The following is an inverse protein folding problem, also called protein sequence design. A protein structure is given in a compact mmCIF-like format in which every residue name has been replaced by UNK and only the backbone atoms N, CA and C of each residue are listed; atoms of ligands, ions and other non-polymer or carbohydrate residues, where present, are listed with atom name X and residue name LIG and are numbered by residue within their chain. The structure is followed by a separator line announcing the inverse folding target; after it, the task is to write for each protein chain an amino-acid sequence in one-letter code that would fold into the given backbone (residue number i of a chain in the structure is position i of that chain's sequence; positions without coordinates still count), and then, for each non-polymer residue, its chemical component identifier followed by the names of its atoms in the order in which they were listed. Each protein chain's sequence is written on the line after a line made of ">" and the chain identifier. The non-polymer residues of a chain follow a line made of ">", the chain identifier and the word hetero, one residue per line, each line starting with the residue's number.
data_IF_737433947946
#
_entry.id   IF_737433947946
#
_cell.length_a   1.000
_cell.length_b   1.000
_cell.length_c   1.000
_cell.angle_alpha   90.00
_cell.angle_beta   90.00
_cell.angle_gamma   90.00
#
_symmetry.space_group_name_H-M   'P 1'
#
loop_
_entity.id
_entity.type
_entity.pdbx_description
1 polymer ?
#
# COMPACT_ATOMS: atom_id res chain seq x y z
N UNK A 1 12.42 -47.20 -20.06
CA UNK A 1 13.07 -45.69 -20.10
C UNK A 1 14.30 -45.44 -20.62
N UNK A 2 14.43 -44.78 -21.64
CA UNK A 2 16.04 -43.84 -21.92
C UNK A 2 16.38 -42.82 -21.63
N UNK A 3 17.25 -42.80 -21.18
CA UNK A 3 18.13 -41.63 -20.70
C UNK A 3 18.89 -40.56 -22.06
N UNK A 4 18.44 -39.05 -21.77
CA UNK A 4 19.18 -38.18 -22.85
C UNK A 4 20.32 -37.29 -21.99
N UNK A 5 21.40 -37.46 -22.82
CA UNK A 5 22.21 -36.46 -21.97
C UNK A 5 21.69 -34.79 -22.00
N UNK A 6 22.68 -33.99 -21.23
CA UNK A 6 22.25 -32.79 -20.43
C UNK A 6 21.98 -31.71 -22.03
N UNK A 7 23.20 -32.29 -22.53
CA UNK A 7 23.30 -31.11 -23.77
C UNK A 7 22.07 -31.25 -24.87
N UNK A 8 21.18 -32.04 -24.79
CA UNK A 8 19.88 -32.55 -25.48
C UNK A 8 18.84 -32.39 -24.83
N UNK A 9 18.86 -32.03 -23.44
CA UNK A 9 17.44 -31.35 -22.44
C UNK A 9 17.15 -30.32 -22.41
N UNK A 10 18.85 -29.54 -22.30
CA UNK A 10 18.67 -28.18 -22.27
C UNK A 10 18.91 -27.39 -20.98
N UNK A 11 19.36 -26.95 -20.27
CA UNK A 11 19.06 -26.15 -19.35
C UNK A 11 18.61 -24.37 -19.46
N UNK A 12 17.62 -24.22 -18.80
CA UNK A 12 16.33 -22.59 -18.22
C UNK A 12 17.81 -21.29 -17.73
N UNK A 13 18.66 -21.89 -16.47
CA UNK A 13 19.43 -21.27 -15.88
C UNK A 13 20.60 -21.69 -16.33
N UNK A 14 21.20 -20.27 -15.85
CA UNK A 14 22.85 -20.14 -16.39
C UNK A 14 23.95 -20.15 -14.82
N UNK A 15 24.91 -20.08 -14.74
CA UNK A 15 25.84 -19.53 -13.65
C UNK A 15 25.98 -18.33 -13.48
N UNK A 16 26.04 -17.38 -14.93
CA UNK A 16 25.90 -15.90 -15.02
C UNK A 16 24.90 -15.35 -14.15
N UNK A 17 23.74 -15.76 -13.60
CA UNK A 17 22.08 -14.92 -13.12
C UNK A 17 22.15 -15.96 -11.31
N UNK A 18 23.47 -16.54 -11.21
CA UNK A 18 23.64 -16.96 -9.76
C UNK A 18 23.69 -15.51 -8.79
N UNK A 19 23.54 -15.63 -7.76
CA UNK A 19 23.66 -14.44 -6.79
C UNK A 19 25.24 -14.60 -6.44
N UNK A 20 25.25 -13.21 -5.70
CA UNK A 20 27.08 -13.37 -5.48
C UNK A 20 27.34 -12.68 -4.15
N UNK A 21 28.26 -13.37 -3.89
CA UNK A 21 28.34 -13.36 -1.61
C UNK A 21 28.72 -11.83 -1.79
N UNK A 22 27.94 -11.28 -0.55
CA UNK A 22 27.80 -9.76 0.16
C UNK A 22 29.28 -9.89 0.85
N UNK A 23 30.21 -8.51 0.10
CA UNK A 23 31.22 -8.42 1.50
C UNK A 23 30.80 -7.61 2.37
N UNK A 24 32.03 -7.22 3.72
CA UNK A 24 31.82 -6.59 4.53
C UNK A 24 31.58 -4.99 3.97
N UNK A 25 30.52 -4.26 4.73
CA UNK A 25 30.70 -2.77 4.31
C UNK A 25 29.63 -2.39 2.93
N UNK A 26 29.06 -3.35 1.97
CA UNK A 26 28.17 -3.19 0.99
C UNK A 26 27.12 -2.56 1.67
N UNK A 27 27.13 -1.89 0.13
CA UNK A 27 26.14 -0.70 0.50
C UNK A 27 24.38 -1.87 0.11
N UNK A 28 23.11 -1.01 0.60
CA UNK A 28 21.86 -1.90 -0.24
C UNK A 28 21.78 -2.40 -1.13
N UNK A 29 22.57 -1.40 -2.45
CA UNK A 29 22.23 -1.59 -3.42
C UNK A 29 23.50 -2.60 -3.86
N UNK A 30 24.09 -2.72 -3.57
CA UNK A 30 25.13 -4.29 -3.43
C UNK A 30 24.57 -5.24 -3.26
N UNK A 31 23.69 -5.24 -2.36
CA UNK A 31 23.49 -6.28 -1.58
C UNK A 31 22.05 -6.87 -2.89
N UNK A 32 21.47 -5.96 -3.05
CA UNK A 32 20.66 -6.45 -4.10
C UNK A 32 20.65 -6.45 -5.51
N UNK A 33 21.50 -5.86 -5.90
CA UNK A 33 22.53 -6.33 -6.91
C UNK A 33 23.66 -7.93 -7.07
N UNK A 34 23.52 -8.24 -5.99
CA UNK A 34 23.99 -9.68 -5.91
C UNK A 34 22.92 -10.82 -5.78
N UNK A 35 21.40 -10.47 -5.70
CA UNK A 35 20.64 -11.52 -5.47
C UNK A 35 20.30 -11.98 -6.84
N UNK A 36 20.31 -12.84 -7.43
CA UNK A 36 20.01 -13.64 -8.55
C UNK A 36 19.31 -13.33 -9.33
N UNK A 37 19.63 -13.53 -10.67
CA UNK A 37 19.41 -12.31 -11.78
C UNK A 37 18.24 -13.49 -12.47
N UNK A 38 17.26 -14.30 -11.78
CA UNK A 38 15.96 -14.90 -11.82
C UNK A 38 14.77 -14.79 -11.67
N UNK A 39 13.80 -15.72 -11.49
CA UNK A 39 12.64 -14.96 -10.94
C UNK A 39 12.36 -14.22 -9.36
N UNK A 40 11.54 -13.80 -8.69
CA UNK A 40 11.98 -12.86 -7.77
C UNK A 40 12.73 -12.08 -7.65
N UNK A 41 14.29 -12.74 -7.16
CA UNK A 41 15.12 -11.74 -7.03
C UNK A 41 15.76 -10.52 -8.69
N UNK A 42 15.68 -11.15 -9.67
CA UNK A 42 15.43 -10.57 -11.04
C UNK A 42 14.27 -9.66 -10.30
N UNK A 43 12.73 -10.11 -10.51
CA UNK A 43 11.62 -8.99 -10.61
C UNK A 43 11.80 -8.34 -9.15
N UNK A 44 12.19 -8.34 -8.45
CA UNK A 44 12.63 -7.19 -7.26
C UNK A 44 13.43 -5.90 -7.53
N UNK A 45 14.49 -6.16 -7.94
CA UNK A 45 15.53 -5.79 -8.94
C UNK A 45 14.39 -4.66 -10.08
N UNK A 46 14.19 -5.56 -10.37
CA UNK A 46 13.42 -4.84 -11.53
C UNK A 46 12.39 -3.87 -11.38
N UNK A 47 11.52 -4.31 -10.60
CA UNK A 47 10.26 -3.53 -9.40
C UNK A 47 10.89 -2.08 -9.01
N UNK A 48 12.34 -2.23 -7.82
CA UNK A 48 13.07 -1.06 -7.49
C UNK A 48 13.36 0.15 -8.90
N UNK A 49 14.62 -0.34 -9.74
CA UNK A 49 14.73 0.13 -10.79
C UNK A 49 13.46 1.03 -11.50
N UNK A 50 12.16 0.42 -11.69
CA UNK A 50 10.86 1.06 -12.01
C UNK A 50 10.29 2.21 -11.36
N UNK A 51 10.39 1.77 -9.75
CA UNK A 51 10.25 2.91 -8.86
C UNK A 51 10.92 3.96 -8.86
N UNK A 52 11.99 3.61 -9.00
CA UNK A 52 13.15 4.95 -9.12
C UNK A 52 13.17 5.46 -10.12
N UNK A 53 13.06 4.92 -11.43
CA UNK A 53 13.14 5.92 -12.54
C UNK A 53 11.85 6.34 -12.71
N UNK A 54 10.75 5.92 -11.96
CA UNK A 54 9.61 6.50 -12.34
C UNK A 54 9.54 7.88 -10.94
N UNK A 55 10.10 7.96 -10.03
CA UNK A 55 10.45 9.00 -9.14
C UNK A 55 11.02 9.93 -9.60
N UNK A 56 12.46 9.76 -10.20
CA UNK A 56 13.19 10.57 -10.96
C UNK A 56 12.56 11.73 -11.87
N UNK A 57 12.30 10.71 -12.94
CA UNK A 57 11.14 11.48 -13.59
C UNK A 57 9.79 12.36 -13.19
N UNK A 58 9.80 12.39 -12.03
CA UNK A 58 7.94 12.66 -11.38
C UNK A 58 7.14 12.18 -11.93
N UNK A 59 6.94 10.91 -12.47
CA UNK A 59 5.86 10.10 -12.86
C UNK A 59 5.08 9.84 -11.76
N UNK A 60 3.76 9.07 -12.04
CA UNK A 60 2.78 8.52 -10.65
C UNK A 60 3.61 7.24 -10.40
N UNK A 61 3.54 7.04 -9.12
CA UNK A 61 3.78 5.88 -8.66
C UNK A 61 2.62 6.24 -7.04
N UNK A 62 1.85 5.06 -7.34
CA UNK A 62 0.54 5.03 -6.77
C UNK A 62 0.71 3.68 -5.68
N UNK A 63 0.54 4.00 -4.18
CA UNK A 63 1.08 2.77 -3.64
C UNK A 63 -0.02 2.29 -2.75
N UNK A 64 -0.82 1.10 -3.15
CA UNK A 64 -2.21 0.35 -2.20
C UNK A 64 -1.93 -0.40 -0.99
N UNK A 65 -1.86 0.04 0.04
CA UNK A 65 -1.80 -0.86 1.01
C UNK A 65 -2.91 -1.25 1.90
N UNK A 66 -2.68 -2.84 2.73
CA UNK A 66 -3.54 -3.05 3.31
C UNK A 66 -3.11 -3.23 4.88
N UNK A 67 -4.01 -3.00 5.96
CA UNK A 67 -3.92 -2.86 7.14
C UNK A 67 -2.52 -3.91 7.85
N UNK A 68 -2.31 -5.23 7.47
CA UNK A 68 -1.41 -5.37 8.09
C UNK A 68 0.24 -4.70 7.69
N UNK A 69 -0.05 -3.83 6.58
CA UNK A 69 1.67 -3.55 6.36
C UNK A 69 1.63 -2.17 7.28
N UNK A 70 0.77 -1.61 7.95
CA UNK A 70 0.61 -0.57 9.32
C UNK A 70 0.64 -1.16 10.63
N UNK A 71 0.16 -2.84 11.00
CA UNK A 71 0.32 -3.25 11.81
C UNK A 71 1.68 -4.02 11.78
N UNK A 72 2.21 -4.06 11.02
CA UNK A 72 3.64 -4.37 10.84
C UNK A 72 4.40 -3.54 11.57
N UNK A 73 4.15 -2.22 11.63
CA UNK A 73 5.13 -1.18 11.87
C UNK A 73 6.25 -0.58 11.01
N UNK A 74 5.13 -0.70 9.83
CA UNK A 74 5.85 -0.53 8.24
C UNK A 74 5.61 1.21 8.14
N UNK A 75 4.95 1.41 9.22
CA UNK A 75 5.25 3.39 8.99
C UNK A 75 6.08 4.26 8.76
N UNK A 76 7.14 4.17 9.98
CA UNK A 76 8.43 4.69 10.15
C UNK A 76 9.45 3.98 8.57
N UNK A 77 8.87 3.24 7.70
CA UNK A 77 9.87 2.68 6.79
C UNK A 77 9.39 3.95 5.50
N UNK A 78 8.10 3.84 5.22
CA UNK A 78 7.06 4.63 4.29
C UNK A 78 7.36 5.64 4.42
N UNK A 79 7.12 6.70 5.61
CA UNK A 79 6.90 7.33 6.09
C UNK A 79 8.12 8.70 5.30
N UNK A 80 9.62 8.24 4.88
CA UNK A 80 10.42 8.76 4.46
C UNK A 80 10.46 8.74 2.68
N UNK A 81 9.76 7.79 1.99
CA UNK A 81 9.05 7.34 0.60
C UNK A 81 8.40 8.77 0.64
N UNK A 82 7.04 9.25 1.46
CA UNK A 82 6.27 9.67 0.74
C UNK A 82 6.69 11.46 1.09
N UNK A 83 7.74 11.65 2.59
CA UNK A 83 8.19 12.89 2.49
C UNK A 83 9.06 13.11 1.42
N UNK A 84 9.50 12.37 0.92
CA UNK A 84 10.35 12.56 -0.60
C UNK A 84 9.97 12.59 -2.12
N UNK A 85 8.29 12.39 -1.49
CA UNK A 85 7.68 12.41 -2.97
C UNK A 85 7.83 11.62 -3.58
N UNK A 86 7.88 10.02 -3.25
CA UNK A 86 8.33 9.47 -3.78
C UNK A 86 6.71 8.47 -4.43
N UNK A 87 6.19 9.28 -3.70
CA UNK A 87 4.37 8.34 -3.73
C UNK A 87 3.77 9.67 -4.27
N UNK A 88 3.07 9.28 -5.40
CA UNK A 88 2.01 10.45 -5.67
C UNK A 88 0.63 10.16 -4.79
N UNK A 89 0.06 8.90 -4.76
CA UNK A 89 -0.97 9.04 -4.25
C UNK A 89 -0.87 7.55 -2.95
N UNK A 90 -2.02 7.53 -2.10
CA UNK A 90 -2.03 6.65 -1.25
C UNK A 90 -3.27 6.17 -1.56
N UNK A 91 -3.50 4.56 -0.88
CA UNK A 91 -5.00 4.29 -0.86
C UNK A 91 -5.25 3.13 0.43
N UNK A 92 -5.79 2.75 1.05
CA UNK A 92 -5.68 2.15 1.72
C UNK A 92 -7.37 1.67 2.13
N UNK A 93 -7.34 0.89 3.73
CA UNK A 93 -8.95 0.04 4.16
C UNK A 93 -8.86 0.65 5.13
N UNK A 94 -10.00 0.85 5.70
CA UNK A 94 -10.69 1.30 6.97
C UNK A 94 -9.58 0.81 8.26
N UNK A 95 -9.63 -0.47 8.34
CA UNK A 95 -8.37 -1.29 9.45
C UNK A 95 -6.70 -0.56 9.16
N UNK A 96 -6.46 -0.23 8.63
CA UNK A 96 -5.34 0.77 8.18
C UNK A 96 -5.51 1.69 9.01
N UNK A 97 -6.39 2.67 8.67
CA UNK A 97 -6.61 3.85 9.19
C UNK A 97 -6.76 3.91 10.47
N UNK A 98 -7.32 2.80 11.26
CA UNK A 98 -7.70 2.27 12.27
C UNK A 98 -5.93 1.93 13.66
N UNK A 99 -5.29 1.22 12.31
CA UNK A 99 -4.21 0.96 13.00
C UNK A 99 -3.13 2.23 13.11
N UNK A 100 -2.65 2.70 11.88
CA UNK A 100 -2.30 4.03 12.07
C UNK A 100 -2.70 5.61 13.12
N UNK A 101 -4.15 5.51 13.26
CA UNK A 101 -4.61 6.41 14.60
C UNK A 101 -3.90 5.59 15.82
N UNK A 102 -4.22 4.53 15.83
CA UNK A 102 -4.16 4.53 17.51
C UNK A 102 -2.34 4.22 17.39
N UNK A 103 -1.23 3.87 16.70
CA UNK A 103 -0.20 4.09 16.58
C UNK A 103 0.01 5.38 17.09
N UNK A 104 -0.16 6.72 16.14
CA UNK A 104 -0.31 7.67 15.67
C UNK A 104 -0.80 8.57 17.54
N UNK A 105 -1.74 8.19 18.30
CA UNK A 105 -2.52 8.46 19.26
C UNK A 105 -1.71 7.83 20.59
N UNK A 106 -1.40 6.18 20.53
CA UNK A 106 -1.12 5.46 21.88
C UNK A 106 0.02 5.02 21.87
N UNK A 107 0.74 5.11 20.90
CA UNK A 107 2.08 4.45 20.62
C UNK A 107 2.05 3.19 20.68
N UNK A 108 0.91 2.32 20.59
CA UNK A 108 0.47 0.79 20.30
C UNK A 108 -0.90 0.64 19.45
N UNK A 109 -0.89 -0.38 18.55
CA UNK A 109 -2.29 -0.87 17.86
C UNK A 109 -2.37 -2.81 18.07
N UNK A 110 -3.69 -3.28 17.66
CA UNK A 110 -3.70 -4.76 17.13
C UNK A 110 -4.55 -5.29 18.42
N UNK A 111 -5.67 -4.67 19.22
CA UNK A 111 -6.24 -5.79 20.22
C UNK A 111 -5.77 -7.35 20.54
N UNK A 112 -5.70 -8.08 21.72
CA UNK A 112 -5.71 -9.29 21.59
C UNK A 112 -7.01 -9.54 21.34
N UNK A 113 -7.50 -10.22 20.37
CA UNK A 113 -9.00 -10.57 20.50
C UNK A 113 -9.28 -11.83 21.01
N UNK A 114 -8.50 -12.64 21.46
CA UNK A 114 -8.75 -13.75 22.12
C UNK A 114 -9.05 -13.96 23.80
N UNK A 115 -8.44 -12.61 24.08
CA UNK A 115 -8.34 -12.01 25.48
C UNK A 115 -10.01 -11.28 25.65
N UNK A 116 -9.85 -10.26 24.58
CA UNK A 116 -11.22 -8.94 24.46
C UNK A 116 -12.45 -9.87 24.08
N UNK A 117 -12.69 -10.83 22.92
CA UNK A 117 -13.53 -11.15 22.37
C UNK A 117 -14.65 -11.43 23.56
N UNK A 118 -14.66 -12.70 24.35
CA UNK A 118 -14.96 -12.94 25.35
C UNK A 118 -15.72 -11.89 26.29
N UNK A 119 -15.37 -11.35 26.58
CA UNK A 119 -15.06 -10.09 27.25
C UNK A 119 -16.32 -9.19 26.53
N UNK A 120 -16.64 -9.16 25.53
CA UNK A 120 -17.35 -8.21 25.03
C UNK A 120 -16.69 -6.37 25.15
N UNK A 121 -15.54 -6.57 25.02
CA UNK A 121 -14.86 -5.40 24.89
C UNK A 121 -13.85 -5.08 23.37
N UNK A 122 -13.47 -5.91 22.71
CA UNK A 122 -13.03 -6.09 21.33
C UNK A 122 -13.68 -4.88 20.32
N UNK A 123 -12.58 -4.60 20.19
CA UNK A 123 -12.88 -2.83 19.06
C UNK A 123 -13.78 -1.82 19.92
N UNK A 124 -13.79 -2.03 21.17
CA UNK A 124 -14.80 -1.16 21.90
C UNK A 124 -13.90 0.20 22.50
N UNK A 125 -12.78 0.19 22.40
CA UNK A 125 -11.96 1.64 22.71
C UNK A 125 -12.66 2.78 21.98
N UNK A 126 -13.20 3.48 23.09
CA UNK A 126 -13.90 5.03 23.12
C UNK A 126 -13.16 5.69 22.20
N UNK A 127 -11.85 6.39 22.05
CA UNK A 127 -10.85 7.51 21.70
C UNK A 127 -10.72 6.54 20.34
N UNK A 128 -10.36 5.54 20.47
CA UNK A 128 -10.34 5.01 18.58
C UNK A 128 -11.46 5.50 18.03
N UNK A 129 -12.49 4.78 18.57
CA UNK A 129 -14.08 5.33 17.77
C UNK A 129 -14.36 6.36 17.70
N UNK A 130 -14.17 7.50 18.49
CA UNK A 130 -14.26 9.28 18.77
C UNK A 130 -13.53 9.72 17.78
N UNK A 131 -12.25 9.75 17.37
CA UNK A 131 -11.22 9.89 16.48
C UNK A 131 -11.50 9.68 14.85
N UNK A 132 -11.87 8.46 14.81
CA UNK A 132 -12.06 7.89 13.16
C UNK A 132 -13.18 8.41 13.38
N UNK A 133 -14.48 8.02 13.81
CA UNK A 133 -15.90 8.43 13.53
C UNK A 133 -15.81 10.12 13.33
N UNK A 134 -15.29 10.87 13.89
CA UNK A 134 -14.94 12.28 14.39
C UNK A 134 -14.48 12.72 13.04
N UNK A 135 -13.44 12.12 12.20
CA UNK A 135 -12.53 12.75 11.01
C UNK A 135 -13.67 12.06 10.06
N UNK A 136 -14.36 10.79 9.69
CA UNK A 136 -15.20 10.48 8.86
C UNK A 136 -16.52 11.70 8.81
N UNK A 137 -17.13 11.96 9.74
CA UNK A 137 -18.19 13.30 10.28
C UNK A 137 -17.41 14.79 10.05
N UNK A 138 -16.15 14.80 9.86
CA UNK A 138 -15.74 16.03 9.58
C UNK A 138 -15.64 16.25 7.88
N UNK A 139 -14.95 15.44 7.02
CA UNK A 139 -14.70 14.77 5.84
C UNK A 139 -16.22 14.70 5.17
N UNK A 140 -16.82 14.56 5.69
CA UNK A 140 -18.34 14.18 5.47
C UNK A 140 -18.85 15.80 5.39
N UNK A 141 -18.74 16.76 6.35
CA UNK A 141 -19.15 18.09 6.68
C UNK A 141 -18.61 19.32 5.58
N UNK A 142 -17.24 18.77 5.50
CA UNK A 142 -16.15 20.00 4.81
C UNK A 142 -16.28 19.37 3.28
N UNK A 143 -16.38 18.06 2.62
CA UNK A 143 -16.54 18.02 1.28
C UNK A 143 -15.41 17.34 0.94
N UNK A 144 -14.47 16.88 1.90
CA UNK A 144 -13.21 16.24 1.47
C UNK A 144 -13.41 14.65 1.99
N UNK A 145 -12.32 14.09 1.49
CA UNK A 145 -11.94 12.56 1.62
C UNK A 145 -12.02 12.08 3.25
N UNK A 146 -12.20 10.77 3.58
CA UNK A 146 -11.98 10.08 4.98
C UNK A 146 -9.95 10.25 5.31
N UNK A 147 -9.36 9.77 4.25
CA UNK A 147 -8.02 10.02 3.98
C UNK A 147 -7.55 11.60 4.35
N UNK A 148 -7.74 12.15 4.06
CA UNK A 148 -7.39 13.84 4.04
C UNK A 148 -7.69 13.77 5.58
N UNK A 149 -9.24 13.95 5.71
CA UNK A 149 -9.35 13.92 7.34
C UNK A 149 -9.11 13.48 8.32
N UNK A 150 -8.74 12.64 8.35
CA UNK A 150 -8.08 11.40 9.46
C UNK A 150 -6.18 12.29 9.48
N UNK A 151 -5.89 12.86 8.25
CA UNK A 151 -4.43 12.97 8.56
C UNK A 151 -4.40 14.21 8.97
N UNK A 152 -5.50 15.50 8.89
CA UNK A 152 -5.60 16.66 9.13
C UNK A 152 -6.28 16.29 10.45
N UNK A 153 -6.76 15.21 11.42
CA UNK A 153 -7.09 15.38 12.36
C UNK A 153 -6.25 14.98 13.07
N UNK A 154 -5.67 13.93 13.24
CA UNK A 154 -3.97 13.81 13.75
C UNK A 154 -2.97 14.70 14.07
N UNK A 155 -2.71 15.44 12.99
CA UNK A 155 -1.78 16.61 13.16
C UNK A 155 -2.85 17.55 13.97
N UNK A 156 -3.48 18.15 13.94
CA UNK A 156 -4.53 19.01 14.60
C UNK A 156 -4.48 18.50 15.90
N UNK A 157 -4.76 17.92 16.28
CA UNK A 157 -4.53 16.79 17.74
C UNK A 157 -3.48 16.55 18.41
N UNK A 158 -2.34 16.61 17.72
CA UNK A 158 -0.77 16.77 17.93
C UNK A 158 -0.63 15.63 18.73
N UNK A 159 -0.91 14.56 17.69
CA UNK A 159 -0.96 13.01 18.70
C UNK A 159 0.31 12.67 18.93
N UNK A 160 1.46 12.46 20.07
CA UNK A 160 2.06 11.91 20.64
C UNK A 160 3.54 11.41 19.85
N UNK A 161 2.83 10.17 18.72
CA UNK A 161 3.69 9.52 17.86
C UNK A 161 3.28 10.01 16.44
N UNK A 162 3.11 11.25 16.08
CA UNK A 162 2.43 11.19 14.95
C UNK A 162 3.32 11.39 13.77
N UNK A 163 5.01 11.30 13.63
CA UNK A 163 5.84 11.26 13.00
C UNK A 163 5.39 9.45 12.77
N UNK A 164 5.22 8.63 13.73
CA UNK A 164 4.85 7.05 12.88
C UNK A 164 3.52 6.70 12.22
N UNK A 165 2.98 8.01 12.14
CA UNK A 165 1.92 8.13 11.16
C UNK A 165 1.82 8.53 9.59
N UNK A 166 1.38 7.08 8.92
CA UNK A 166 1.17 7.38 6.74
C UNK A 166 0.35 8.28 6.74
N UNK A 167 -0.77 8.86 7.28
CA UNK A 167 -1.99 9.49 7.35
C UNK A 167 -1.20 11.53 7.67
N UNK A 168 -0.48 11.35 8.59
CA UNK A 168 -0.04 12.33 9.00
C UNK A 168 1.43 13.08 8.29
N UNK A 169 1.66 12.04 7.56
CA UNK A 169 2.95 12.36 7.08
C UNK A 169 2.77 12.65 5.26
N UNK A 170 1.13 11.81 4.78
CA UNK A 170 0.77 12.34 3.49
C UNK A 170 -0.10 13.44 3.56
N UNK A 171 -0.40 14.13 5.26
CA UNK A 171 -1.19 15.22 4.78
C UNK A 171 -0.28 16.74 4.68
N UNK A 172 0.81 15.77 5.88
CA UNK A 172 2.02 17.35 6.26
C UNK A 172 2.82 17.35 4.62
N UNK A 173 2.77 16.12 3.83
CA UNK A 173 3.65 16.19 2.57
C UNK A 173 2.69 17.16 1.28
N UNK A 174 1.31 17.26 1.67
CA UNK A 174 0.41 17.20 0.31
C UNK A 174 0.22 15.81 -0.63
N UNK A 175 0.62 14.75 0.32
CA UNK A 175 0.40 13.35 -0.78
C UNK A 175 -1.41 12.80 -0.69
N UNK A 176 -1.82 12.93 -1.63
CA UNK A 176 -2.88 12.23 -1.30
C UNK A 176 -3.26 11.50 -0.76
N UNK A 177 -4.31 10.94 0.13
CA UNK A 177 -4.49 9.30 0.86
C UNK A 177 -5.78 9.01 1.19
N UNK A 178 -6.20 7.83 0.23
CA UNK A 178 -7.84 7.39 0.71
C UNK A 178 -8.11 6.42 1.43
N UNK A 179 -9.20 6.33 2.27
CA UNK A 179 -9.30 5.30 2.76
C UNK A 179 -11.05 4.58 2.34
N UNK A 180 -10.88 3.30 1.71
CA UNK A 180 -11.75 2.68 1.54
C UNK A 180 -12.19 1.88 2.51
N UNK A 181 -13.50 1.53 3.06
CA UNK A 181 -14.38 1.61 3.86
C UNK A 181 -15.20 0.36 3.71
N UNK A 182 -15.01 -0.80 4.37
CA UNK A 182 -16.14 -1.95 3.84
C UNK A 182 -16.60 -1.84 5.27
N UNK A 183 -17.85 -1.30 5.10
CA UNK A 183 -18.74 -1.25 6.46
C UNK A 183 -19.49 -2.66 7.21
N UNK A 184 -19.38 -2.15 8.68
CA UNK A 184 -19.05 -3.95 9.06
C UNK A 184 -17.95 -4.63 9.34
N UNK A 185 -17.13 -4.32 9.06
CA UNK A 185 -15.89 -4.60 9.07
C UNK A 185 -14.74 -4.04 10.34
N UNK A 186 -15.11 -2.70 10.13
CA UNK A 186 -13.72 -1.80 11.10
C UNK A 186 -14.46 -1.85 12.39
N UNK A 187 -13.88 -2.21 13.55
CA UNK A 187 -13.95 -1.99 14.67
C UNK A 187 -15.05 -0.65 15.07
N UNK A 188 -14.16 0.45 14.64
CA UNK A 188 -15.32 1.65 14.83
C UNK A 188 -16.79 2.01 14.20
N UNK A 189 -17.39 1.11 13.40
CA UNK A 189 -18.84 1.15 12.93
C UNK A 189 -19.35 0.40 14.39
N UNK A 190 -19.02 -0.31 15.19
CA UNK A 190 -19.85 -1.14 16.40
C UNK A 190 -20.14 0.45 17.22
N UNK A 191 -19.60 1.15 17.48
CA UNK A 191 -19.64 2.51 18.27
C UNK A 191 -21.07 3.17 17.93
N UNK A 192 -21.51 3.33 19.06
CA UNK A 192 -22.96 5.03 18.74
C UNK A 192 -22.22 5.84 18.22
N UNK A 193 -21.11 6.40 18.03
CA UNK A 193 -20.60 7.48 17.42
C UNK A 193 -20.49 7.34 15.79
N UNK A 194 -20.62 6.06 15.24
CA UNK A 194 -20.66 5.45 14.21
C UNK A 194 -22.09 6.54 13.42
N UNK A 195 -21.63 7.12 12.36
CA UNK A 195 -23.13 7.71 11.34
C UNK A 195 -22.45 7.40 10.01
N UNK A 196 -23.20 6.16 9.50
CA UNK A 196 -23.19 5.66 8.24
C UNK A 196 -23.53 6.42 6.75
N UNK A 197 -24.01 7.58 7.32
CA UNK A 197 -23.98 8.64 5.97
C UNK A 197 -22.65 9.51 5.87
N UNK A 198 -22.46 9.65 7.04
CA UNK A 198 -21.00 10.63 7.51
C UNK A 198 -19.74 9.52 6.34
N UNK A 199 -19.71 8.28 7.22
CA UNK A 199 -18.81 7.52 6.73
C UNK A 199 -18.77 7.40 4.72
N UNK A 200 -19.88 6.72 4.77
CA UNK A 200 -20.31 6.48 3.21
C UNK A 200 -20.14 7.63 2.40
N UNK A 201 -20.52 9.08 2.71
CA UNK A 201 -20.17 10.41 2.14
C UNK A 201 -18.95 10.25 1.77
N UNK A 202 -17.78 10.48 2.83
CA UNK A 202 -16.10 10.73 2.75
C UNK A 202 -15.48 9.16 2.13
N UNK A 203 -16.00 8.07 2.14
CA UNK A 203 -15.30 7.18 1.93
C UNK A 203 -15.64 7.19 -0.01
N UNK A 204 -16.46 7.63 -0.35
CA UNK A 204 -17.16 8.38 -1.64
C UNK A 204 -16.53 9.16 -2.30
N UNK A 205 -16.04 10.14 -1.40
CA UNK A 205 -15.12 11.39 -1.81
C UNK A 205 -13.53 10.75 -2.13
N UNK A 206 -13.36 9.50 -0.88
CA UNK A 206 -12.02 9.08 -1.27
C UNK A 206 -12.12 8.41 -2.33
N UNK A 207 -12.68 7.68 -3.37
CA UNK A 207 -12.94 6.87 -4.44
C UNK A 207 -13.23 7.83 -5.62
N UNK A 208 -13.52 9.30 -5.27
CA UNK A 208 -13.15 9.88 -6.70
C UNK A 208 -11.98 10.70 -6.64
N UNK A 209 -11.17 11.11 -5.31
CA UNK A 209 -10.26 11.52 -5.17
C UNK A 209 -9.06 10.07 -6.15
N UNK A 210 -9.00 9.27 -5.52
CA UNK A 210 -8.47 8.19 -6.38
C UNK A 210 -8.85 7.46 -7.47
N UNK A 211 -9.57 7.75 -7.90
CA UNK A 211 -10.08 7.81 -9.49
C UNK A 211 -8.75 8.99 -10.11
N UNK A 212 -9.12 10.53 -9.69
CA UNK A 212 -8.69 11.16 -9.92
C UNK A 212 -6.38 11.20 -10.29
N UNK A 213 -6.32 10.11 -9.21
CA UNK A 213 -5.47 9.84 -9.38
C UNK A 213 -4.54 8.60 -10.03
N UNK A 214 -5.66 7.92 -10.19
CA UNK A 214 -5.32 7.11 -11.51
C UNK A 214 -5.86 7.12 -12.53
N UNK A 215 -6.12 8.45 -13.11
CA UNK A 215 -6.37 8.92 -14.60
C UNK A 215 -5.23 9.64 -15.06
N UNK A 216 -4.29 9.79 -13.69
CA UNK A 216 -3.22 10.62 -14.60
C UNK A 216 -1.63 9.77 -14.62
N UNK A 217 -1.83 7.97 -14.60
CA UNK A 217 -1.35 7.28 -14.97
C UNK A 217 -0.93 6.80 -16.47
N UNK A 218 0.52 7.12 -16.52
CA UNK A 218 1.39 7.25 -17.78
C UNK A 218 2.03 5.57 -17.97
N UNK A 219 2.79 4.93 -18.91
CA UNK A 219 3.42 4.04 -19.28
C UNK A 219 4.95 3.94 -18.48
N UNK A 220 5.28 5.24 -17.97
CA UNK A 220 6.22 4.78 -16.92
C UNK A 220 5.56 5.05 -15.60
N UNK A 221 4.58 5.28 -15.40
CA UNK A 221 4.06 4.61 -13.98
C UNK A 221 3.97 3.55 -12.64
N UNK A 222 3.95 3.67 -12.16
CA UNK A 222 4.22 1.95 -11.22
C UNK A 222 2.83 2.29 -9.84
N UNK A 223 2.01 1.13 -10.15
CA UNK A 223 1.47 0.73 -9.22
C UNK A 223 1.59 -0.63 -8.25
N UNK A 224 2.25 0.26 -7.05
CA UNK A 224 2.05 -0.79 -5.95
C UNK A 224 0.95 -1.01 -4.93
N UNK A 225 1.02 -2.73 -5.03
CA UNK A 225 -0.28 -2.88 -4.33
C UNK A 225 0.00 -4.13 -3.06
N UNK A 226 0.30 -3.72 -1.90
CA UNK A 226 0.15 -4.52 -0.43
C UNK A 226 -0.41 -4.80 0.16
N UNK A 227 -0.70 -6.08 0.53
CA UNK A 227 -1.43 -6.28 1.93
C UNK A 227 -2.92 -6.26 1.52
N UNK A 228 -3.94 -6.41 0.68
CA UNK A 228 -4.87 -6.03 0.63
C UNK A 228 -5.48 -7.29 -0.49
N UNK A 229 -6.20 -8.13 -0.03
CA UNK A 229 -6.53 -9.49 -0.16
C UNK A 229 -7.84 -8.90 -1.79
N UNK A 230 -9.05 -8.07 -1.25
CA UNK A 230 -10.16 -8.18 -1.98
C UNK A 230 -10.10 -6.40 -2.20
N UNK A 231 -10.49 -5.74 -0.95
CA UNK A 231 -11.05 -4.30 -1.01
C UNK A 231 -9.95 -3.43 -2.43
N UNK A 232 -8.84 -3.00 -2.01
CA UNK A 232 -8.46 -2.78 -2.63
C UNK A 232 -8.07 -3.15 -4.73
N UNK A 233 -8.11 -4.16 -4.97
CA UNK A 233 -7.72 -4.69 -5.79
C UNK A 233 -9.62 -4.50 -6.76
N UNK A 234 -10.15 -4.84 -5.62
CA UNK A 234 -11.75 -4.23 -6.42
C UNK A 234 -11.77 -2.60 -6.25
N UNK A 235 -11.65 -1.69 -5.57
CA UNK A 235 -11.76 -0.34 -6.23
C UNK A 235 -10.60 0.41 -6.84
N UNK A 236 -9.47 -0.17 -7.44
CA UNK A 236 -8.92 -0.13 -8.34
C UNK A 236 -9.17 -0.77 -9.61
N UNK A 237 -9.81 -1.61 -9.42
CA UNK A 237 -9.98 -2.33 -11.09
C UNK A 237 -11.69 -1.51 -11.02
N UNK A 238 -12.52 -0.41 -9.89
CA UNK A 238 -13.59 0.15 -10.14
C UNK A 238 -13.22 1.57 -11.06
N UNK A 239 -11.86 2.29 -10.35
CA UNK A 239 -11.78 3.29 -10.92
C UNK A 239 -11.55 3.32 -11.94
N UNK A 240 -10.16 2.18 -12.58
CA UNK A 240 -10.03 2.11 -13.63
C UNK A 240 -11.60 1.79 -14.94
N UNK A 241 -12.32 0.87 -14.30
CA UNK A 241 -13.55 1.00 -15.30
C UNK A 241 -14.21 2.28 -14.80
N UNK A 242 -14.67 3.09 -14.32
CA UNK A 242 -14.91 4.78 -14.33
C UNK A 242 -14.75 5.12 -15.23
N UNK A 243 -13.22 5.48 -15.53
CA UNK A 243 -12.43 6.17 -16.43
C UNK A 243 -12.86 5.42 -17.65
N UNK A 244 -12.43 4.21 -18.29
CA UNK A 244 -13.03 3.33 -19.30
C UNK A 244 -14.32 4.13 -19.44
N UNK A 245 -14.98 4.08 -18.96
CA UNK A 245 -16.68 4.16 -19.23
C UNK A 245 -16.73 5.97 -19.48
N UNK A 246 -15.92 6.87 -19.09
CA UNK A 246 -15.97 7.85 -19.13
C UNK A 246 -14.96 8.55 -20.77
N UNK A 247 -14.45 7.49 -21.46
CA UNK A 247 -13.57 7.79 -22.47
C UNK A 247 -12.78 7.91 -22.00
N UNK A 248 -11.78 7.89 -20.64
CA UNK A 248 -10.38 8.06 -20.64
C UNK A 248 -9.57 6.81 -20.25
N UNK A 249 -8.20 6.70 -21.11
CA UNK A 249 -7.89 5.53 -20.98
C UNK A 249 -6.04 5.69 -19.95
N UNK A 250 -6.47 5.74 -18.77
CA UNK A 250 -4.72 5.62 -17.94
C UNK A 250 -3.69 4.75 -18.72
N UNK A 251 -2.46 5.00 -19.04
CA UNK A 251 -1.75 4.56 -19.31
C UNK A 251 -1.42 3.25 -19.23
N UNK A 252 -0.28 2.33 -20.09
CA UNK A 252 0.11 1.04 -19.79
C UNK A 252 1.03 1.02 -18.73
N UNK A 253 0.91 1.18 -17.17
CA UNK A 253 1.94 1.18 -16.05
C UNK A 253 2.36 -0.01 -16.31
N UNK A 254 3.33 -0.31 -14.93
CA UNK A 254 3.63 -1.34 -14.36
C UNK A 254 3.66 -1.43 -13.23
N UNK A 255 2.40 -3.07 -12.43
CA UNK A 255 1.87 -3.14 -11.52
C UNK A 255 2.70 -4.43 -10.60
N UNK A 256 2.82 -3.94 -9.40
CA UNK A 256 3.62 -4.82 -8.47
C UNK A 256 2.84 -5.16 -7.09
N UNK A 257 2.45 -6.77 -7.50
CA UNK A 257 1.83 -6.82 -6.04
C UNK A 257 2.81 -7.66 -5.33
N UNK A 258 2.85 -7.35 -3.60
CA UNK A 258 3.28 -7.70 -2.79
C UNK A 258 2.62 -8.16 -2.08
N UNK A 259 2.80 -9.49 -1.59
CA UNK A 259 1.92 -10.20 -0.72
C UNK A 259 2.66 -11.61 -0.39
N UNK A 260 1.79 -12.35 1.34
CA UNK A 260 2.41 -13.48 1.91
C UNK A 260 1.76 -14.58 0.76
N UNK A 261 0.65 -14.11 0.41
CA UNK A 261 0.03 -15.07 -0.85
C UNK A 261 -0.66 -14.37 -2.39
N UNK A 262 -0.85 -15.57 -3.28
CA UNK A 262 -1.03 -15.09 -4.40
C UNK A 262 -2.43 -15.31 -4.37
N UNK A 263 -3.04 -14.40 -4.38
CA UNK A 263 -4.63 -14.28 -4.37
C UNK A 263 -4.93 -13.96 -5.97
N UNK A 264 -6.28 -14.30 -6.08
CA UNK A 264 -7.17 -14.11 -7.09
C UNK A 264 -7.04 -12.96 -7.68
N UNK A 265 -7.64 -11.87 -7.23
CA UNK A 265 -8.15 -10.69 -6.70
C UNK A 265 -6.97 -9.57 -7.10
N UNK A 266 -5.84 -9.93 -6.64
CA UNK A 266 -4.82 -9.21 -6.67
C UNK A 266 -3.92 -9.62 -8.04
N UNK A 267 -3.93 -10.48 -8.27
CA UNK A 267 -3.58 -11.57 -9.40
C UNK A 267 -4.37 -10.81 -11.34
N UNK A 268 -5.40 -10.57 -10.85
CA UNK A 268 -6.57 -10.44 -11.94
C UNK A 268 -6.39 -8.59 -12.08
N UNK A 269 -7.32 -8.59 -11.02
CA UNK A 269 -7.46 -6.78 -11.33
C UNK A 269 -6.50 -5.82 -10.66
N UNK A 270 -4.88 -6.33 -10.35
CA UNK A 270 -4.32 -5.40 -10.38
C UNK A 270 -3.00 -5.82 -11.34
N UNK A 271 -2.60 -7.14 -11.58
CA UNK A 271 -1.82 -7.22 -12.09
C UNK A 271 -2.02 -7.72 -13.86
N UNK A 272 -3.13 -7.81 -14.05
CA UNK A 272 -3.11 -8.40 -15.49
C UNK A 272 -4.78 -7.63 -16.38
N UNK A 273 -5.68 -7.24 -15.61
CA UNK A 273 -6.28 -6.14 -16.62
C UNK A 273 -6.07 -5.12 -16.67
N UNK A 274 -5.77 -4.40 -15.53
CA UNK A 274 -5.58 -2.90 -15.83
C UNK A 274 -4.53 -2.72 -15.94
N UNK A 275 -3.19 -3.29 -16.08
CA UNK A 275 -1.58 -2.91 -16.13
C UNK A 275 -1.27 -3.30 -17.49
N UNK A 276 -0.39 -2.51 -18.40
CA UNK A 276 0.59 -3.23 -18.66
C UNK A 276 1.61 -4.55 -18.70
N UNK A 277 2.39 -4.57 -17.83
CA UNK A 277 3.03 -5.62 -17.06
C UNK A 277 2.89 -5.63 -15.59
N UNK A 278 3.32 -7.30 -15.36
CA UNK A 278 2.62 -6.84 -13.65
C UNK A 278 3.98 -7.80 -12.81
N UNK A 279 4.31 -7.86 -11.82
CA UNK A 279 5.56 -8.66 -10.95
C UNK A 279 4.63 -8.86 -9.80
N UNK A 280 4.67 -10.20 -9.76
CA UNK A 280 4.32 -10.77 -8.32
C UNK A 280 5.43 -11.08 -7.31
N UNK A 281 5.58 -10.40 -6.08
CA UNK A 281 6.79 -10.65 -5.39
C UNK A 281 5.98 -11.41 -3.80
N UNK A 282 6.11 -12.78 -3.72
CA UNK A 282 5.95 -13.42 -2.62
C UNK A 282 6.32 -13.52 -1.21
N UNK A 283 5.76 -12.73 -0.44
CA UNK A 283 6.77 -12.84 0.90
C UNK A 283 6.02 -11.66 2.45
N UNK A 284 6.55 -12.36 3.50
CA UNK A 284 6.15 -11.02 4.49
C UNK A 284 6.56 -9.50 4.25
N UNK A 285 5.64 -8.91 4.86
CA UNK A 285 5.57 -7.70 4.23
C UNK A 285 6.71 -6.59 5.06
N UNK A 286 7.27 -7.23 6.55
CA UNK A 286 7.82 -6.61 7.28
C UNK A 286 9.35 -7.13 7.34
N UNK A 287 9.62 -7.98 5.37
CA UNK A 287 10.89 -8.17 5.31
C UNK A 287 10.49 -7.58 3.68
N UNK A 288 9.56 -7.99 3.02
CA UNK A 288 9.64 -7.82 1.40
C UNK A 288 9.21 -5.78 1.43
N UNK A 289 8.72 -5.41 2.17
CA UNK A 289 8.73 -4.10 2.17
C UNK A 289 9.93 -2.93 2.80
N UNK A 290 10.48 -3.35 3.56
CA UNK A 290 11.59 -2.55 3.85
C UNK A 290 13.02 -2.95 2.64
N UNK A 291 13.04 -3.96 2.44
CA UNK A 291 13.56 -4.03 1.09
C UNK A 291 13.88 -3.37 -0.11
N UNK A 292 12.19 -3.58 -0.54
CA UNK A 292 11.25 -2.65 -1.53
C UNK A 292 12.14 -1.20 -1.21
N UNK A 293 11.69 -0.24 -0.18
CA UNK A 293 11.69 0.65 0.51
C UNK A 293 13.45 1.52 -0.24
N UNK A 294 14.52 0.54 1.01
CA UNK A 294 15.79 0.36 1.03
C UNK A 294 16.61 0.44 -0.96
N UNK A 295 15.67 -0.19 -1.30
CA UNK A 295 16.44 -0.32 -2.80
C UNK A 295 15.75 0.82 -3.35
N UNK A 296 14.55 1.19 -3.22
CA UNK A 296 14.27 2.60 -4.26
C UNK A 296 15.42 3.87 -3.79
N UNK A 297 15.24 3.93 -2.67
CA UNK A 297 15.89 5.43 -1.77
C UNK A 297 17.55 4.69 -1.90
N UNK A 298 18.00 3.61 -2.56
CA UNK A 298 19.63 3.65 -2.92
C UNK A 298 19.55 4.20 -4.18
N UNK A 299 18.78 3.83 -5.02
CA UNK A 299 18.85 4.33 -6.80
C UNK A 299 18.26 5.50 -7.13
N UNK A 300 18.08 6.27 -6.11
CA UNK A 300 17.70 7.86 -6.12
C UNK A 300 18.82 8.66 -6.21
#
# INVERSE_FOLDING_TARGET
>A
MRPVPAARVGHKVRIEQFGTPVGKGASVDDLLRSLPDLLAGRDLNAAIDRVADAARAKEPVLFLFGAHVVKCGLAPVLVPLIRRGIFSALATNGAAAIHDYEIARFGSTSENVPENLPRGIFGMAEETAEGLNGAAREGAEEGIGFGEALGRAIVRAKAPHREQSIFAAAHESGVPITVHVALGTDIVHMHPSADGAAIGKATMLDFLSFVASVEKLTDRSVVLHAGSAVILPEVFLKAVAMLQSAGAAPGRFLAVNLDMNRGYRPTENVLRRPSGEGIQLTGHHEILLPLLAAGILSRL
#
